data_IF_883378895425
#
_entry.id   IF_883378895425
#
_cell.length_a   1.000
_cell.length_b   1.000
_cell.length_c   1.000
_cell.angle_alpha   90.00
_cell.angle_beta   90.00
_cell.angle_gamma   90.00
#
_symmetry.space_group_name_H-M   'P 1'
#
loop_
_entity.id
_entity.type
_entity.pdbx_description
1 polymer ?
#
# COMPACT_ATOMS: atom_id res chain seq x y z
N UNK A 1 -2.05 -29.19 2.47
CA UNK A 1 -0.74 -28.90 3.31
C UNK A 1 -0.19 -27.65 2.33
N UNK A 2 0.16 -27.99 1.03
CA UNK A 2 0.61 -27.53 -0.09
C UNK A 2 0.24 -25.96 -0.33
N UNK A 3 -0.98 -26.16 0.17
CA UNK A 3 -1.49 -24.15 -0.41
C UNK A 3 -1.03 -23.11 1.22
N UNK A 4 -1.28 -23.81 1.96
CA UNK A 4 -0.55 -23.42 3.88
C UNK A 4 0.62 -22.84 3.37
N UNK A 5 1.66 -23.65 2.77
CA UNK A 5 2.98 -23.33 3.15
C UNK A 5 3.09 -21.89 1.92
N UNK A 6 2.70 -22.11 0.92
CA UNK A 6 2.85 -21.53 -0.05
C UNK A 6 2.20 -19.87 0.12
N UNK A 7 0.98 -19.93 1.14
CA UNK A 7 0.43 -18.69 1.69
C UNK A 7 1.29 -17.67 2.55
N UNK A 8 1.92 -18.34 3.47
CA UNK A 8 3.01 -18.09 4.71
C UNK A 8 4.22 -17.57 3.89
N UNK A 9 4.79 -18.35 3.39
CA UNK A 9 5.93 -17.76 2.01
C UNK A 9 5.23 -16.83 1.30
N UNK A 10 4.39 -16.21 0.89
CA UNK A 10 4.38 -14.82 0.26
C UNK A 10 4.04 -14.10 1.11
N UNK A 11 2.87 -14.44 2.27
CA UNK A 11 2.87 -13.32 3.32
C UNK A 11 4.13 -13.19 3.95
N UNK A 12 5.15 -14.10 4.17
CA UNK A 12 6.65 -13.67 4.92
C UNK A 12 7.16 -12.70 4.00
N UNK A 13 7.45 -12.90 2.59
CA UNK A 13 7.65 -11.95 1.27
C UNK A 13 7.26 -10.42 1.82
N UNK A 14 6.01 -9.98 1.54
CA UNK A 14 5.12 -9.15 1.92
C UNK A 14 5.82 -8.28 3.16
N UNK A 15 5.86 -9.05 4.39
CA UNK A 15 6.24 -8.63 5.22
C UNK A 15 7.49 -7.64 5.84
N UNK A 16 8.85 -8.73 5.04
CA UNK A 16 9.93 -8.05 4.68
C UNK A 16 9.77 -6.93 3.37
N UNK A 17 9.54 -7.12 2.71
CA UNK A 17 9.50 -5.75 1.58
C UNK A 17 8.77 -5.00 2.22
N UNK A 18 7.57 -4.97 3.47
CA UNK A 18 6.74 -3.90 4.17
C UNK A 18 7.54 -3.30 4.58
N UNK A 19 9.09 -3.58 6.00
CA UNK A 19 9.61 -3.38 6.91
C UNK A 19 11.19 -2.74 5.88
N UNK A 20 11.44 -3.40 5.21
CA UNK A 20 12.38 -2.51 4.32
C UNK A 20 12.44 -1.10 3.84
N UNK A 21 10.90 -1.16 3.15
CA UNK A 21 10.32 0.31 2.46
C UNK A 21 10.18 0.98 4.11
N UNK A 22 9.83 0.75 5.18
CA UNK A 22 9.96 1.70 6.26
C UNK A 22 11.28 1.40 6.76
N UNK A 23 11.79 0.99 6.79
CA UNK A 23 13.70 1.49 7.24
C UNK A 23 13.96 2.65 5.97
N UNK A 24 13.76 2.61 4.57
CA UNK A 24 14.60 3.32 3.73
C UNK A 24 13.24 4.78 4.14
N UNK A 25 12.24 4.28 4.29
CA UNK A 25 11.70 5.86 4.48
C UNK A 25 12.24 6.70 5.64
N UNK A 26 12.56 5.74 6.97
CA UNK A 26 12.72 6.61 7.71
C UNK A 26 14.18 7.25 7.48
N UNK A 27 15.55 6.65 6.71
CA UNK A 27 16.42 6.79 6.38
C UNK A 27 16.23 7.97 5.56
N UNK A 28 15.47 7.89 4.39
CA UNK A 28 14.95 9.85 3.57
C UNK A 28 14.57 10.22 5.16
N UNK A 29 13.75 10.57 5.30
CA UNK A 29 13.42 11.22 6.83
C UNK A 29 14.92 12.20 7.82
N UNK A 30 15.49 11.20 8.27
CA UNK A 30 16.59 10.98 8.60
C UNK A 30 17.62 12.30 7.62
N UNK A 31 18.27 11.70 6.79
CA UNK A 31 18.79 12.64 5.25
C UNK A 31 17.78 14.02 5.18
N UNK A 32 16.63 14.35 5.14
CA UNK A 32 15.86 15.24 5.01
C UNK A 32 16.32 16.46 6.20
N UNK A 33 15.95 15.55 7.51
CA UNK A 33 16.01 16.27 8.79
C UNK A 33 17.47 16.77 9.22
N UNK A 34 18.44 15.94 8.22
CA UNK A 34 20.43 16.40 8.48
C UNK A 34 20.30 17.32 7.75
N UNK A 35 19.74 17.48 6.36
CA UNK A 35 19.55 18.86 5.67
C UNK A 35 19.41 19.97 5.99
N UNK A 36 18.44 19.78 5.79
CA UNK A 36 17.00 20.89 6.03
C UNK A 36 16.97 21.88 7.27
N UNK A 37 17.42 20.81 8.32
CA UNK A 37 16.81 20.66 9.92
C UNK A 37 15.30 20.83 10.40
N UNK A 38 15.48 20.93 11.78
CA UNK A 38 13.59 21.07 12.25
C UNK A 38 13.38 22.68 11.78
N UNK A 39 12.68 22.85 10.74
CA UNK A 39 12.15 24.41 9.91
C UNK A 39 11.26 24.35 9.44
N UNK A 40 10.47 25.26 9.11
CA UNK A 40 9.18 25.27 8.30
C UNK A 40 9.54 24.69 7.08
N UNK A 41 10.38 24.85 6.54
CA UNK A 41 10.48 23.93 5.17
C UNK A 41 10.25 22.20 5.08
N UNK A 42 10.76 21.89 6.25
CA UNK A 42 10.74 20.32 6.14
C UNK A 42 9.38 20.14 6.76
N UNK A 43 8.67 20.65 7.78
CA UNK A 43 7.30 20.45 7.84
C UNK A 43 6.09 20.78 6.75
N UNK A 44 6.45 21.99 6.12
CA UNK A 44 5.63 21.99 4.73
C UNK A 44 5.84 20.86 3.86
N UNK A 45 6.91 20.12 3.91
CA UNK A 45 7.46 18.54 3.15
C UNK A 45 6.57 17.85 3.50
N UNK A 46 6.50 17.23 4.77
CA UNK A 46 5.85 16.59 5.49
C UNK A 46 4.37 16.18 5.24
N UNK A 47 3.95 17.55 5.60
CA UNK A 47 2.66 17.50 5.49
C UNK A 47 2.19 17.63 4.05
N UNK A 48 3.25 18.02 3.08
CA UNK A 48 2.79 17.94 1.34
C UNK A 48 2.75 16.54 1.10
N UNK A 49 3.48 16.01 1.92
CA UNK A 49 3.52 14.02 1.67
C UNK A 49 2.44 13.30 2.19
N UNK A 50 1.78 14.18 3.03
CA UNK A 50 0.76 13.48 3.96
C UNK A 50 -0.66 13.28 2.78
N UNK A 51 -0.82 14.54 2.30
CA UNK A 51 -2.21 14.49 1.72
C UNK A 51 -2.13 13.35 0.44
N UNK A 52 -0.89 13.01 -0.33
CA UNK A 52 -1.28 11.72 -1.59
C UNK A 52 -0.99 10.60 -0.93
N UNK A 53 0.07 10.49 0.60
CA UNK A 53 -0.18 9.05 1.39
C UNK A 53 -1.41 8.94 2.01
N UNK A 54 -2.52 10.01 2.68
CA UNK A 54 -3.75 9.33 3.13
C UNK A 54 -4.43 8.91 1.65
N UNK A 55 -4.22 9.54 0.56
CA UNK A 55 -5.10 8.97 -1.02
C UNK A 55 -4.99 7.51 -1.28
N UNK A 56 -3.42 7.06 -0.82
CA UNK A 56 -2.90 5.85 -0.98
C UNK A 56 -3.75 4.98 -0.21
N UNK A 57 -3.59 5.56 1.02
CA UNK A 57 -3.78 4.09 2.39
C UNK A 57 -5.45 4.56 2.20
N UNK A 58 -6.20 5.09 1.71
CA UNK A 58 -7.80 5.09 1.31
C UNK A 58 -8.06 3.97 0.62
N UNK A 59 -7.23 4.49 -0.85
CA UNK A 59 -7.57 3.70 -1.73
C UNK A 59 -6.93 2.34 -2.44
N UNK A 60 -5.83 2.16 -1.65
CA UNK A 60 -4.88 1.26 -1.79
C UNK A 60 -4.72 0.17 -0.61
N UNK A 61 -4.60 0.88 0.53
CA UNK A 61 -4.65 -0.13 1.39
C UNK A 61 -6.04 -0.32 2.33
N UNK A 62 -6.82 0.44 2.06
CA UNK A 62 -8.46 1.08 3.13
C UNK A 62 -10.03 0.00 2.27
N UNK A 63 -10.95 1.10 2.74
CA UNK A 63 -11.96 0.54 2.44
C UNK A 63 -12.63 0.16 1.32
N UNK A 64 -12.01 0.94 0.36
CA UNK A 64 -12.06 0.75 -1.36
C UNK A 64 -11.57 -0.52 -2.09
N UNK A 65 -10.06 -1.20 -1.34
CA UNK A 65 -10.30 -2.09 -1.67
C UNK A 65 -10.41 -3.62 -0.95
N UNK A 66 -11.10 -3.56 0.23
CA UNK A 66 -11.82 -4.58 0.97
C UNK A 66 -13.34 -4.40 0.28
N UNK A 67 -13.72 -3.53 -0.39
CA UNK A 67 -15.20 -3.59 -1.01
C UNK A 67 -14.82 -4.32 -2.17
N UNK A 68 -14.22 -3.44 -2.72
CA UNK A 68 -14.03 -3.61 -4.39
C UNK A 68 -13.14 -5.19 -4.47
N UNK A 69 -12.33 -5.62 -4.28
CA UNK A 69 -11.80 -7.13 -4.42
C UNK A 69 -12.71 -8.10 -4.45
N UNK A 70 -13.34 -8.29 -3.44
CA UNK A 70 -14.14 -9.42 -3.38
C UNK A 70 -15.41 -9.33 -3.96
N UNK A 71 -16.09 -8.38 -4.46
CA UNK A 71 -17.49 -8.01 -5.83
C UNK A 71 -16.15 -8.53 -7.30
N UNK A 72 -15.16 -8.34 -7.14
CA UNK A 72 -14.50 -8.47 -8.47
C UNK A 72 -13.79 -9.34 -8.57
N UNK A 73 -13.47 -10.27 -7.50
CA UNK A 73 -13.23 -11.40 -7.31
C UNK A 73 -14.54 -12.68 -7.44
N UNK A 74 -15.54 -12.30 -7.04
CA UNK A 74 -16.74 -13.19 -7.36
C UNK A 74 -17.02 -12.93 -8.42
N UNK A 75 -17.25 -11.68 -9.76
CA UNK A 75 -17.18 -11.81 -10.89
C UNK A 75 -16.20 -12.19 -12.04
N UNK A 76 -15.04 -12.44 -11.60
CA UNK A 76 -14.07 -13.36 -11.73
C UNK A 76 -14.46 -15.27 -11.78
N UNK A 77 -14.83 -15.42 -10.83
CA UNK A 77 -15.54 -16.42 -10.29
C UNK A 77 -16.05 -17.08 -11.36
N UNK A 78 -17.63 -16.08 -11.43
CA UNK A 78 -18.88 -16.65 -11.89
C UNK A 78 -18.56 -16.37 -13.44
N UNK A 79 -17.21 -16.75 -14.34
CA UNK A 79 -17.08 -16.80 -15.61
C UNK A 79 -17.62 -15.33 -15.95
N UNK A 80 -17.92 -14.46 -16.06
CA UNK A 80 -18.55 -13.09 -16.62
C UNK A 80 -17.52 -12.58 -16.68
N UNK A 81 -16.53 -12.49 -17.41
CA UNK A 81 -15.50 -11.88 -17.83
C UNK A 81 -15.57 -10.51 -18.28
N UNK A 82 -16.98 -10.61 -18.88
CA UNK A 82 -17.37 -9.24 -19.52
C UNK A 82 -17.86 -8.44 -18.36
N UNK A 83 -18.77 -8.92 -17.23
CA UNK A 83 -19.29 -8.06 -16.32
C UNK A 83 -17.89 -7.43 -15.23
N UNK A 84 -16.52 -8.56 -15.48
CA UNK A 84 -15.79 -8.40 -14.45
C UNK A 84 -14.96 -6.80 -14.83
N UNK A 85 -15.15 -6.95 -16.11
CA UNK A 85 -14.58 -5.87 -17.58
C UNK A 85 -15.29 -4.40 -17.04
N UNK A 86 -16.94 -4.39 -16.74
CA UNK A 86 -17.84 -3.56 -17.03
C UNK A 86 -17.46 -3.09 -15.31
N UNK A 87 -17.18 -3.49 -14.48
CA UNK A 87 -17.09 -3.41 -12.78
C UNK A 87 -15.77 -2.91 -12.15
N UNK A 88 -14.40 -2.65 -13.69
CA UNK A 88 -12.91 -2.53 -13.46
C UNK A 88 -13.27 -1.15 -13.99
#
# INVERSE_FOLDING_TARGET
METKHKIAKYAGIVIIATIFCRILGLGREIVISNRFGAGIETDAFFIAFMIPNLLRSFLGEGALNSAFIPVFAEYLSNHDRKKAEYFA
#
